data_IF_079173028116
#
_entry.id   IF_079173028116
#
_cell.length_a   1.000
_cell.length_b   1.000
_cell.length_c   1.000
_cell.angle_alpha   90.00
_cell.angle_beta   90.00
_cell.angle_gamma   90.00
#
_symmetry.space_group_name_H-M   'P 1'
#
loop_
_entity.id
_entity.type
_entity.pdbx_description
1 polymer ?
#
# COMPACT_ATOMS: atom_id res chain seq x y z
N UNK A 1 -5.45 -20.79 -1.01
CA UNK A 1 -6.17 -20.20 -1.60
C UNK A 1 -5.25 -19.33 -2.15
N UNK A 2 -4.64 -19.24 -3.96
CA UNK A 2 -4.16 -18.45 -4.28
C UNK A 2 -5.57 -16.83 -4.77
N UNK A 3 -5.07 -15.88 -4.27
CA UNK A 3 -5.57 -15.20 -4.53
C UNK A 3 -5.64 -14.52 -6.12
N UNK A 4 -6.56 -13.87 -6.58
CA UNK A 4 -6.17 -13.46 -8.25
C UNK A 4 -6.36 -11.94 -7.51
N UNK A 5 -4.80 -11.80 -8.59
CA UNK A 5 -4.94 -9.68 -8.38
C UNK A 5 -5.97 -9.48 -9.45
N UNK A 6 -5.77 -8.35 -9.30
CA UNK A 6 -6.85 -7.10 -9.86
C UNK A 6 -6.09 -6.47 -9.91
N UNK A 7 -5.90 -5.50 -11.69
CA UNK A 7 -5.47 -4.39 -11.99
C UNK A 7 -6.35 -3.49 -11.70
N UNK A 8 -5.81 -2.36 -11.10
CA UNK A 8 -6.39 -1.20 -10.51
C UNK A 8 -5.45 -0.28 -10.94
N UNK A 9 -6.17 0.64 -12.65
CA UNK A 9 -5.34 1.72 -12.49
C UNK A 9 -5.34 3.40 -12.16
N UNK A 10 -4.86 4.33 -12.21
CA UNK A 10 -4.42 5.26 -11.29
C UNK A 10 -3.64 6.09 -12.02
N UNK A 11 -4.39 7.92 -11.76
CA UNK A 11 -4.00 8.62 -12.72
C UNK A 11 -2.53 8.97 -11.49
N UNK A 12 -1.56 9.53 -12.46
CA UNK A 12 -0.67 10.41 -11.25
C UNK A 12 0.45 11.14 -11.73
N UNK A 13 0.67 12.71 -11.19
CA UNK A 13 1.73 13.30 -11.58
C UNK A 13 2.83 12.81 -11.73
N UNK A 14 3.59 13.11 -13.04
CA UNK A 14 4.80 12.74 -13.62
C UNK A 14 6.10 12.72 -12.44
N UNK A 15 6.41 13.96 -11.45
CA UNK A 15 6.57 14.15 -10.55
C UNK A 15 6.52 13.05 -9.38
N UNK A 16 5.24 12.96 -8.88
CA UNK A 16 4.93 11.79 -8.18
C UNK A 16 5.42 10.22 -8.72
N UNK A 17 4.83 10.21 -9.23
CA UNK A 17 5.77 8.81 -10.57
C UNK A 17 7.11 9.17 -10.57
N UNK A 18 7.78 9.42 -10.29
CA UNK A 18 9.28 9.66 -10.54
C UNK A 18 9.70 9.75 -8.54
N UNK A 19 8.93 10.19 -7.76
CA UNK A 19 9.14 10.21 -6.44
C UNK A 19 9.31 8.54 -5.57
N UNK A 20 7.88 8.26 -6.23
CA UNK A 20 6.93 6.60 -6.11
C UNK A 20 8.33 5.95 -6.16
N UNK A 21 9.06 5.45 -7.55
CA UNK A 21 9.76 4.45 -8.15
C UNK A 21 11.46 4.86 -7.08
N UNK A 22 11.78 5.96 -7.30
CA UNK A 22 12.48 6.77 -6.15
C UNK A 22 12.35 5.97 -4.46
N UNK A 23 11.43 6.34 -3.95
CA UNK A 23 11.10 5.27 -2.49
C UNK A 23 10.74 3.67 -2.75
N UNK A 24 10.37 3.26 -3.24
CA UNK A 24 9.97 1.71 -3.93
C UNK A 24 11.52 1.72 -3.97
N UNK A 25 12.28 1.58 -4.98
CA UNK A 25 13.85 1.48 -5.06
C UNK A 25 14.79 1.37 -3.73
N UNK A 26 14.86 2.59 -3.21
CA UNK A 26 15.08 2.49 -1.57
C UNK A 26 14.92 1.92 -0.62
N UNK A 27 13.47 1.37 -1.41
CA UNK A 27 12.75 0.07 0.55
C UNK A 27 12.95 -1.22 -0.28
N UNK A 28 14.06 -1.78 -1.22
CA UNK A 28 14.26 -2.96 -1.93
C UNK A 28 12.79 -3.41 -2.42
N UNK A 29 11.37 -2.86 -2.38
CA UNK A 29 10.73 -3.46 -3.43
C UNK A 29 10.15 -2.91 -4.70
N UNK A 30 8.66 -3.42 -4.87
CA UNK A 30 8.50 -2.72 -6.62
C UNK A 30 7.25 -1.72 -6.36
N UNK A 31 7.10 -1.01 -6.91
CA UNK A 31 6.04 0.11 -6.79
C UNK A 31 4.48 -0.64 -6.48
N UNK A 32 4.39 -1.49 -6.99
CA UNK A 32 3.11 -1.82 -6.69
C UNK A 32 2.76 -2.78 -5.88
N UNK A 33 4.02 -2.98 -4.58
CA UNK A 33 4.24 -3.85 -3.24
C UNK A 33 3.84 -2.09 -2.69
N UNK A 34 4.47 -1.57 -2.71
CA UNK A 34 4.54 0.03 -1.79
C UNK A 34 3.21 0.62 -2.08
N UNK A 35 2.70 0.82 -3.35
CA UNK A 35 1.15 1.55 -3.55
C UNK A 35 0.26 0.34 -2.21
N UNK A 36 0.18 -1.13 -2.67
CA UNK A 36 -0.54 -1.91 -2.08
C UNK A 36 -1.01 -1.75 -0.19
N UNK A 37 0.74 -1.70 0.09
CA UNK A 37 1.10 -1.24 1.64
C UNK A 37 0.55 -0.02 1.73
N UNK A 38 0.59 1.13 1.44
CA UNK A 38 0.26 2.43 1.21
C UNK A 38 -0.68 2.41 1.46
N UNK A 39 -1.80 1.99 0.53
CA UNK A 39 -3.46 1.31 0.56
C UNK A 39 -3.98 1.24 1.76
N UNK A 40 -3.31 -0.28 1.99
CA UNK A 40 -3.61 -1.24 3.23
C UNK A 40 -3.60 -0.27 4.59
N UNK A 41 -2.28 0.41 4.77
CA UNK A 41 -2.41 1.71 5.88
C UNK A 41 -3.38 2.54 5.96
N UNK A 42 -3.66 3.10 5.10
CA UNK A 42 -4.78 3.93 4.87
C UNK A 42 -6.07 3.27 5.43
N UNK A 43 -6.23 2.46 4.50
CA UNK A 43 -7.46 1.33 4.89
C UNK A 43 -7.84 1.54 6.23
N UNK A 44 -6.99 0.93 6.89
CA UNK A 44 -6.43 0.35 8.42
C UNK A 44 -6.44 1.92 8.93
N UNK A 45 -5.88 2.66 9.04
CA UNK A 45 -6.55 4.33 9.73
C UNK A 45 -7.71 4.05 10.01
N UNK A 46 -8.17 4.45 8.28
CA UNK A 46 -9.92 4.70 8.30
C UNK A 46 -10.73 3.22 9.01
N UNK A 47 -10.27 2.44 9.81
CA UNK A 47 -10.65 1.53 10.80
C UNK A 47 -11.82 0.73 9.52
N UNK A 48 -11.56 0.28 8.13
CA UNK A 48 -11.73 -0.25 7.19
C UNK A 48 -11.29 -1.89 6.97
N UNK A 49 -10.10 -2.50 8.15
CA UNK A 49 -9.47 -3.69 8.31
C UNK A 49 -10.14 -3.85 9.75
N UNK A 50 -9.83 -5.26 9.30
CA UNK A 50 -10.09 -6.22 11.05
C UNK A 50 -9.08 -6.04 11.66
N UNK A 51 -9.57 -5.70 12.86
CA UNK A 51 -8.17 -6.00 13.97
C UNK A 51 -6.99 -7.00 13.95
N UNK A 52 -7.06 -8.38 13.54
CA UNK A 52 -5.83 -8.67 12.89
C UNK A 52 -5.14 -8.20 12.05
N UNK A 53 -6.48 -7.86 11.10
CA UNK A 53 -5.24 -7.22 9.73
C UNK A 53 -4.83 -6.05 10.25
N UNK A 54 -5.22 -5.26 11.54
CA UNK A 54 -4.43 -3.95 11.54
C UNK A 54 -3.30 -4.04 12.43
N UNK A 55 -3.63 -5.44 13.19
CA UNK A 55 -2.08 -6.00 14.03
C UNK A 55 -1.08 -6.39 12.88
N UNK A 56 -1.23 -6.96 12.13
CA UNK A 56 -0.31 -7.44 10.77
C UNK A 56 0.17 -6.74 10.25
N UNK A 57 -0.48 -5.14 10.48
CA UNK A 57 0.22 -4.08 9.65
C UNK A 57 0.80 -3.32 10.61
N UNK A 58 1.14 -3.38 12.42
CA UNK A 58 1.57 -3.39 13.03
C UNK A 58 0.96 -1.66 13.81
N UNK A 59 -0.01 -1.19 13.00
CA UNK A 59 -1.19 -0.66 13.63
C UNK A 59 -1.95 -0.61 14.70
N UNK A 60 -1.82 -0.01 15.67
CA UNK A 60 -2.65 0.04 16.47
C UNK A 60 -4.10 0.96 16.90
N UNK A 61 -5.21 0.39 16.95
CA UNK A 61 -6.32 1.49 16.99
C UNK A 61 -6.18 2.66 18.17
N UNK A 62 -6.64 3.56 17.53
CA UNK A 62 -6.98 5.05 18.19
C UNK A 62 -8.05 4.96 19.12
#
# INVERSE_FOLDING_TARGET
MKHMNIIVSVRFPFSDVALLKEVSKNRGQDVSDFIRFSVKRELARLSFLSDKEMKSLGIKRG
#
